data_IF_931455266688
#
_entry.id   IF_931455266688
#
_cell.length_a   1.000
_cell.length_b   1.000
_cell.length_c   1.000
_cell.angle_alpha   90.00
_cell.angle_beta   90.00
_cell.angle_gamma   90.00
#
_symmetry.space_group_name_H-M   'P 1'
#
loop_
_entity.id
_entity.type
_entity.pdbx_description
1 polymer ?
#
# COMPACT_ATOMS: atom_id res chain seq x y z
N UNK A 1 15.15 -6.13 16.51
CA UNK A 1 15.33 -6.54 18.05
C UNK A 1 14.61 -7.83 17.62
N UNK A 2 13.41 -7.95 16.71
CA UNK A 2 12.72 -9.05 16.82
C UNK A 2 13.49 -10.65 16.12
N UNK A 3 14.02 -10.42 15.31
CA UNK A 3 15.46 -11.52 15.23
C UNK A 3 16.24 -11.78 16.60
N UNK A 4 16.84 -10.86 16.94
CA UNK A 4 17.72 -11.07 18.40
C UNK A 4 16.86 -11.88 19.52
N UNK A 5 15.79 -11.42 19.57
CA UNK A 5 14.16 -12.13 20.40
C UNK A 5 13.74 -13.31 20.59
N UNK A 6 14.49 -13.85 18.93
CA UNK A 6 13.98 -15.32 18.45
C UNK A 6 14.91 -15.95 18.83
N UNK A 7 16.13 -15.74 18.45
CA UNK A 7 17.63 -15.91 18.61
C UNK A 7 17.68 -16.35 20.59
N UNK A 8 17.30 -15.68 21.24
CA UNK A 8 17.93 -15.21 22.25
C UNK A 8 16.41 -16.48 23.15
N UNK A 9 15.83 -16.69 22.72
CA UNK A 9 14.04 -17.47 22.94
C UNK A 9 14.50 -18.92 22.63
N UNK A 10 15.56 -19.54 22.33
CA UNK A 10 15.66 -20.64 21.58
C UNK A 10 15.13 -21.26 20.55
N UNK A 11 15.24 -19.89 19.29
CA UNK A 11 14.64 -20.33 17.97
C UNK A 11 13.39 -21.59 18.09
N UNK A 12 12.28 -21.00 18.48
CA UNK A 12 10.87 -21.49 18.33
C UNK A 12 10.77 -21.91 17.12
N UNK A 13 10.01 -22.54 16.79
CA UNK A 13 9.30 -23.02 15.56
C UNK A 13 8.46 -22.49 15.08
N UNK A 14 8.26 -22.03 13.73
CA UNK A 14 7.32 -20.88 13.06
C UNK A 14 7.21 -19.54 13.48
N UNK A 15 8.21 -18.65 13.44
CA UNK A 15 8.41 -17.55 14.13
C UNK A 15 8.10 -16.33 13.53
N UNK A 16 7.34 -16.58 12.23
CA UNK A 16 6.36 -15.73 11.68
C UNK A 16 7.66 -14.32 11.06
N UNK A 17 6.78 -13.13 10.88
CA UNK A 17 8.13 -12.26 10.74
C UNK A 17 9.40 -12.01 11.84
N UNK A 18 10.18 -11.62 11.29
CA UNK A 18 11.50 -11.26 12.34
C UNK A 18 11.85 -10.23 12.47
N UNK A 19 11.00 -9.06 11.78
CA UNK A 19 11.80 -7.83 11.39
C UNK A 19 11.23 -6.73 12.19
N UNK A 20 11.76 -5.88 13.01
CA UNK A 20 11.21 -4.31 13.15
C UNK A 20 10.36 -3.76 12.27
N UNK A 21 9.23 -3.26 13.04
CA UNK A 21 8.80 -2.23 12.07
C UNK A 21 9.25 -0.68 11.97
N UNK A 22 9.45 0.25 10.42
CA UNK A 22 9.81 1.57 10.88
C UNK A 22 8.54 1.97 10.01
N UNK A 23 7.74 2.81 10.40
CA UNK A 23 6.74 3.94 9.43
C UNK A 23 7.33 5.02 9.51
N UNK A 24 7.58 5.51 8.23
CA UNK A 24 7.66 7.64 8.28
C UNK A 24 6.85 7.89 7.47
N UNK A 25 6.05 8.90 7.89
CA UNK A 25 5.39 9.59 7.39
C UNK A 25 6.20 11.17 6.84
N UNK A 26 6.46 11.39 5.81
CA UNK A 26 7.19 12.17 4.89
C UNK A 26 6.03 13.69 5.28
N UNK A 27 4.72 13.51 4.57
CA UNK A 27 3.53 14.55 4.88
C UNK A 27 2.37 13.81 5.21
N UNK A 28 1.85 14.01 6.57
CA UNK A 28 0.31 14.06 6.97
C UNK A 28 -0.46 15.13 6.35
N UNK A 29 -2.15 14.59 5.87
CA UNK A 29 -3.20 15.29 5.47
C UNK A 29 -3.11 16.48 5.51
N UNK A 30 -3.15 17.23 7.35
CA UNK A 30 -3.79 18.51 7.50
C UNK A 30 -1.84 19.26 7.13
N UNK A 31 -1.25 18.51 7.01
CA UNK A 31 0.76 19.74 6.71
C UNK A 31 0.67 20.30 5.24
N UNK A 32 0.64 21.64 5.40
CA UNK A 32 1.07 22.34 4.23
C UNK A 32 2.11 22.17 3.34
N UNK A 33 1.96 21.59 2.01
CA UNK A 33 2.90 21.20 1.13
C UNK A 33 4.47 22.08 1.27
N UNK A 34 4.40 23.64 1.36
CA UNK A 34 5.52 24.09 1.82
C UNK A 34 5.99 23.80 2.98
N UNK A 35 5.78 23.07 3.79
CA UNK A 35 6.49 22.65 5.09
C UNK A 35 7.27 21.34 5.30
N UNK A 36 6.24 20.66 3.80
CA UNK A 36 6.99 19.11 3.62
C UNK A 36 7.43 18.46 2.73
N UNK A 37 7.64 19.64 2.10
CA UNK A 37 9.08 19.61 0.67
C UNK A 37 10.36 19.39 1.02
N UNK A 38 10.90 19.53 1.95
CA UNK A 38 11.52 19.17 2.53
C UNK A 38 12.52 17.72 2.74
N UNK A 39 10.92 17.44 3.69
CA UNK A 39 11.12 15.64 4.03
C UNK A 39 10.73 14.76 2.90
N UNK A 40 10.21 14.99 1.65
CA UNK A 40 10.07 14.43 0.64
C UNK A 40 11.22 14.36 -0.24
N UNK A 41 12.31 14.94 0.03
CA UNK A 41 13.56 15.44 -0.17
C UNK A 41 14.02 14.05 0.11
N UNK A 42 14.01 13.35 1.26
CA UNK A 42 14.75 12.51 2.22
C UNK A 42 14.02 11.43 1.60
N UNK A 43 12.84 11.18 0.70
CA UNK A 43 12.41 9.80 0.23
C UNK A 43 13.80 9.35 -0.76
N UNK A 44 13.79 10.18 -1.56
CA UNK A 44 15.18 10.14 -2.38
C UNK A 44 16.58 9.71 -2.00
N UNK A 45 16.79 9.97 -0.42
CA UNK A 45 17.96 9.41 0.00
C UNK A 45 18.58 7.76 0.26
N UNK A 46 19.54 7.62 -0.48
CA UNK A 46 20.32 6.68 -0.66
C UNK A 46 20.75 5.73 0.91
N UNK A 47 20.45 5.01 1.55
CA UNK A 47 20.70 4.37 2.50
C UNK A 47 19.56 4.47 3.71
N UNK A 48 18.17 5.18 3.38
CA UNK A 48 17.40 4.98 3.80
C UNK A 48 16.25 3.81 3.93
N UNK A 49 15.89 3.54 2.36
CA UNK A 49 15.22 1.67 1.74
C UNK A 49 15.69 0.84 2.86
N UNK A 50 15.12 0.18 3.42
CA UNK A 50 15.43 -1.64 3.82
C UNK A 50 14.59 -2.43 3.33
N UNK A 51 14.71 -3.39 3.33
CA UNK A 51 13.83 -4.30 2.93
C UNK A 51 12.14 -4.43 2.87
N UNK A 52 11.53 -4.59 2.76
CA UNK A 52 10.53 -4.00 2.38
C UNK A 52 9.19 -4.99 2.10
N UNK A 53 7.94 -4.90 3.68
CA UNK A 53 7.24 -5.50 4.26
C UNK A 53 5.76 -4.92 3.88
N UNK A 54 5.51 -4.83 2.69
CA UNK A 54 4.16 -4.59 2.12
C UNK A 54 3.12 -4.30 2.26
N UNK A 55 2.79 -5.85 2.73
CA UNK A 55 1.64 -6.01 3.58
C UNK A 55 1.13 -5.18 5.01
N UNK A 56 2.19 -5.23 5.72
CA UNK A 56 2.20 -4.06 6.99
C UNK A 56 2.12 -2.72 6.84
N UNK A 57 3.02 -2.27 6.20
CA UNK A 57 2.80 -0.71 5.87
C UNK A 57 1.68 -0.70 4.92
N UNK A 58 1.00 -1.15 4.52
CA UNK A 58 -0.42 -0.83 3.57
C UNK A 58 -1.93 -1.26 4.95
N UNK A 59 -1.50 -2.10 5.07
CA UNK A 59 -2.40 -2.39 6.55
C UNK A 59 -2.35 -1.09 7.59
N UNK A 60 -1.23 -0.51 7.82
CA UNK A 60 -0.82 0.16 8.56
C UNK A 60 -1.31 1.66 7.98
N UNK A 61 -1.08 2.09 6.88
CA UNK A 61 -1.57 3.08 6.09
C UNK A 61 -2.92 3.22 5.92
N UNK A 62 -3.68 2.42 5.72
CA UNK A 62 -5.29 1.75 6.06
C UNK A 62 -6.26 2.39 7.04
N UNK A 63 -5.15 1.43 8.10
CA UNK A 63 -6.08 1.95 9.38
C UNK A 63 -5.96 3.55 10.18
N UNK A 64 -4.40 3.92 9.49
CA UNK A 64 -4.71 5.94 9.37
C UNK A 64 -5.35 6.15 8.77
N UNK A 65 -5.81 6.09 7.41
CA UNK A 65 -6.39 6.47 6.62
C UNK A 65 -8.18 6.30 7.22
N UNK A 66 -8.93 5.08 8.30
CA UNK A 66 -9.83 4.85 8.50
C UNK A 66 -10.13 5.85 9.56
N UNK A 67 -9.38 6.43 10.56
CA UNK A 67 -9.36 7.10 11.51
C UNK A 67 -9.81 8.77 10.99
N UNK A 68 -9.77 8.91 9.75
CA UNK A 68 -9.86 10.31 9.30
C UNK A 68 -11.77 10.56 8.84
N UNK A 69 -11.63 11.87 9.03
CA UNK A 69 -13.49 11.79 8.57
C UNK A 69 -13.66 12.17 7.60
N UNK A 70 -12.43 12.20 6.08
CA UNK A 70 -13.13 12.48 4.85
C UNK A 70 -13.90 10.96 4.70
N UNK A 71 -15.31 11.17 3.90
CA UNK A 71 -16.32 10.28 3.57
C UNK A 71 -15.53 9.10 2.23
N UNK A 72 -14.40 9.91 1.59
CA UNK A 72 -13.74 8.89 0.48
C UNK A 72 -12.70 8.89 0.67
N UNK A 73 -12.14 7.43 1.01
CA UNK A 73 -10.97 6.93 1.19
C UNK A 73 -10.12 5.99 0.14
N UNK A 74 -9.02 6.92 -0.39
CA UNK A 74 -8.14 6.48 -1.23
C UNK A 74 -6.85 6.39 -0.72
N UNK A 75 -6.36 4.22 -1.11
CA UNK A 75 -4.78 4.64 -0.34
C UNK A 75 -4.51 4.00 -2.12
N UNK A 76 -3.34 4.91 -2.25
CA UNK A 76 -2.60 4.84 -3.47
C UNK A 76 -1.20 4.11 -3.15
N UNK A 77 -0.90 2.70 -3.30
CA UNK A 77 0.39 2.44 -3.32
C UNK A 77 1.27 2.64 -4.40
N UNK A 78 2.33 3.21 -4.13
CA UNK A 78 3.54 3.39 -5.36
C UNK A 78 4.60 2.53 -4.88
N UNK A 79 5.24 1.28 -5.80
CA UNK A 79 6.19 0.32 -5.44
C UNK A 79 7.00 0.30 -6.74
N UNK A 80 8.31 0.31 -6.56
CA UNK A 80 9.55 -0.25 -7.31
C UNK A 80 9.78 -1.84 -7.53
N UNK A 81 8.89 -2.11 -6.32
CA UNK A 81 9.57 -4.16 -6.03
C UNK A 81 8.20 -4.68 -5.43
N UNK A 82 8.55 -5.76 -5.45
CA UNK A 82 8.16 -7.23 -4.01
C UNK A 82 8.56 -7.24 -3.10
N UNK A 83 7.59 -7.70 -1.84
CA UNK A 83 7.95 -7.75 -0.91
C UNK A 83 8.90 -8.69 -0.47
N UNK A 84 10.66 -8.56 0.14
CA UNK A 84 11.46 -9.04 -0.05
C UNK A 84 12.36 -9.19 1.20
N UNK A 85 12.37 -9.84 2.17
CA UNK A 85 12.92 -9.58 3.62
C UNK A 85 14.12 -10.89 3.65
N UNK A 86 15.33 -10.89 3.88
CA UNK A 86 16.30 -11.54 3.46
C UNK A 86 15.94 -12.46 5.28
N UNK A 87 15.72 -12.25 6.58
CA UNK A 87 16.09 -12.36 8.22
C UNK A 87 14.11 -12.79 8.19
N UNK A 88 13.63 -12.37 7.34
CA UNK A 88 11.62 -13.39 7.56
C UNK A 88 11.90 -14.79 6.40
N UNK A 89 12.92 -14.96 5.35
CA UNK A 89 12.42 -15.54 4.65
C UNK A 89 13.92 -16.62 4.39
N UNK A 90 14.75 -16.33 5.53
CA UNK A 90 15.22 -17.40 5.95
C UNK A 90 15.10 -18.41 6.74
N UNK A 91 14.18 -18.51 7.36
CA UNK A 91 13.77 -19.47 8.79
C UNK A 91 11.72 -19.78 8.44
N UNK A 92 11.57 -18.70 7.35
CA UNK A 92 9.46 -19.08 6.73
C UNK A 92 9.60 -19.46 5.32
N UNK A 93 8.55 -19.69 5.20
CA UNK A 93 8.34 -20.25 3.67
C UNK A 93 8.87 -19.01 2.66
N UNK A 94 9.63 -19.08 1.38
CA UNK A 94 9.57 -18.32 0.33
C UNK A 94 8.60 -17.57 -0.06
N UNK A 95 7.49 -18.14 0.35
CA UNK A 95 6.18 -17.11 -0.39
C UNK A 95 5.38 -16.19 1.37
N UNK A 96 6.08 -16.23 2.17
CA UNK A 96 5.75 -15.77 3.65
C UNK A 96 5.13 -14.57 3.37
N UNK A 97 5.51 -13.58 2.79
CA UNK A 97 5.46 -11.92 2.63
C UNK A 97 4.40 -12.18 1.46
N UNK A 98 4.69 -12.70 0.54
CA UNK A 98 3.67 -12.88 -1.00
C UNK A 98 2.05 -13.06 -0.59
N UNK A 99 2.30 -14.13 0.19
CA UNK A 99 0.82 -14.38 0.83
C UNK A 99 0.27 -13.43 1.55
N UNK A 100 0.87 -12.80 2.09
CA UNK A 100 0.71 -12.25 3.52
C UNK A 100 0.49 -10.79 2.60
N UNK A 101 0.90 -9.96 2.11
CA UNK A 101 0.31 -9.05 1.17
C UNK A 101 -1.03 -9.40 0.26
N UNK A 102 -1.21 -10.68 -0.10
CA UNK A 102 -2.57 -10.62 -0.63
C UNK A 102 -3.39 -10.30 -0.13
N UNK A 103 -3.29 -11.78 1.30
CA UNK A 103 -4.05 -11.23 2.63
C UNK A 103 -4.28 -10.50 2.61
N UNK A 104 -3.63 -9.37 2.81
CA UNK A 104 -4.21 -7.95 3.46
C UNK A 104 -4.98 -7.22 1.95
N UNK A 105 -4.49 -7.24 0.43
CA UNK A 105 -4.89 -6.65 -0.72
C UNK A 105 -6.54 -7.08 -0.51
N UNK A 106 -6.34 -8.51 -1.00
CA UNK A 106 -8.07 -8.96 -0.89
C UNK A 106 -8.76 -8.74 0.31
N UNK A 107 -8.51 -8.85 1.67
CA UNK A 107 -8.79 -8.23 2.07
C UNK A 107 -9.54 -6.75 2.84
N UNK A 108 -8.64 -5.50 2.15
CA UNK A 108 -9.11 -4.53 1.92
C UNK A 108 -9.96 -3.93 0.68
N UNK A 109 -9.60 -4.66 -0.40
CA UNK A 109 -10.86 -5.02 -1.67
C UNK A 109 -12.24 -5.64 -1.54
N UNK A 110 -12.19 -6.09 -0.30
CA UNK A 110 -13.61 -7.25 -0.34
C UNK A 110 -14.27 -6.93 0.92
N UNK A 111 -13.51 -5.66 1.42
CA UNK A 111 -14.47 -5.74 2.84
C UNK A 111 -14.06 -4.37 3.72
N UNK A 112 -13.29 -3.38 2.95
CA UNK A 112 -13.04 -2.00 3.44
C UNK A 112 -13.63 -1.23 2.24
N UNK A 113 -14.22 -0.26 3.11
CA UNK A 113 -15.11 0.87 2.02
C UNK A 113 -13.51 1.73 1.71
N UNK A 114 -12.44 1.34 1.81
CA UNK A 114 -11.08 1.75 1.18
C UNK A 114 -10.51 1.42 -0.47
N UNK A 115 -10.99 2.59 -1.05
CA UNK A 115 -10.39 2.35 -2.40
C UNK A 115 -9.19 2.03 -2.71
N UNK A 116 -8.46 0.98 -2.81
CA UNK A 116 -7.06 0.30 -3.26
C UNK A 116 -6.25 0.91 -4.72
N UNK A 117 -5.46 1.51 -4.82
CA UNK A 117 -5.10 1.17 -6.45
C UNK A 117 -3.33 1.39 -6.29
N UNK A 118 -2.37 0.97 -7.31
CA UNK A 118 -1.39 0.69 -7.39
C UNK A 118 -0.80 1.37 -8.45
N UNK A 119 0.60 1.90 -8.42
CA UNK A 119 1.16 1.97 -9.54
C UNK A 119 2.58 1.58 -9.25
N UNK A 120 3.12 0.59 -10.25
CA UNK A 120 4.37 -0.02 -10.16
C UNK A 120 5.57 0.47 -11.08
N UNK A 121 6.80 0.71 -10.39
CA UNK A 121 8.13 1.36 -11.68
C UNK A 121 8.95 0.56 -11.52
N UNK A 122 8.73 0.48 -12.70
CA UNK A 122 9.92 -0.87 -13.40
C UNK A 122 9.34 -2.54 -13.08
N UNK A 123 8.14 -2.48 -12.23
CA UNK A 123 7.89 -3.92 -11.17
C UNK A 123 5.97 -3.68 -11.71
N UNK A 124 6.13 -5.66 -12.16
CA UNK A 124 4.77 -5.36 -12.52
C UNK A 124 3.83 -5.99 -11.12
N UNK A 125 3.23 -4.83 -10.78
CA UNK A 125 1.86 -4.99 -9.29
C UNK A 125 0.58 -5.31 -9.87
N UNK A 126 0.31 -5.52 -11.23
CA UNK A 126 -0.82 -6.22 -11.62
C UNK A 126 -1.57 -7.94 -11.06
N UNK A 127 -0.48 -8.11 -10.66
CA UNK A 127 -0.56 -9.75 -10.19
C UNK A 127 -0.83 -9.09 -8.55
N UNK A 128 -1.47 -8.80 -7.92
CA UNK A 128 -1.63 -8.16 -6.57
C UNK A 128 -3.04 -7.20 -6.20
N UNK A 129 -3.00 -6.33 -6.97
CA UNK A 129 -4.01 -5.56 -7.10
C UNK A 129 -4.90 -5.20 -8.13
N UNK A 130 -5.98 -5.22 -7.96
CA UNK A 130 -7.41 -4.88 -9.48
C UNK A 130 -7.23 -3.84 -9.76
N UNK A 131 -6.92 -2.56 -8.90
CA UNK A 131 -6.40 -1.68 -9.68
C UNK A 131 -5.21 -1.12 -9.92
N UNK A 132 -4.09 -1.54 -10.75
CA UNK A 132 -3.26 -1.33 -11.01
C UNK A 132 -2.46 -1.15 -12.49
N UNK A 133 -1.41 0.02 -12.58
CA UNK A 133 -1.09 0.29 -13.74
C UNK A 133 0.90 0.30 -13.56
N UNK A 134 1.42 -0.07 -13.94
CA UNK A 134 3.07 0.00 -14.29
C UNK A 134 3.41 0.53 -15.15
N UNK A 135 4.43 1.88 -14.95
CA UNK A 135 5.09 2.75 -15.58
C UNK A 135 6.51 2.12 -15.54
N UNK A 136 7.29 2.55 -17.05
CA UNK A 136 9.16 1.60 -16.88
C UNK A 136 9.81 3.35 -15.77
N UNK A 137 9.23 3.94 -15.85
CA UNK A 137 10.26 5.26 -15.38
C UNK A 137 9.18 5.99 -14.23
N UNK A 138 10.57 6.63 -13.31
CA UNK A 138 9.57 7.55 -12.37
C UNK A 138 8.95 9.05 -13.16
N UNK A 139 9.23 9.29 -14.24
CA UNK A 139 8.83 10.84 -15.00
C UNK A 139 7.47 10.37 -15.47
N UNK A 140 7.21 9.41 -16.09
CA UNK A 140 5.81 9.33 -15.88
C UNK A 140 4.78 9.15 -14.71
N UNK A 141 5.47 9.21 -13.73
CA UNK A 141 4.56 8.63 -12.20
C UNK A 141 3.58 9.93 -12.13
N UNK A 142 3.85 11.29 -12.47
CA UNK A 142 2.87 12.53 -12.61
C UNK A 142 1.50 12.26 -13.30
N UNK A 143 1.70 12.18 -14.42
CA UNK A 143 0.45 11.89 -15.46
C UNK A 143 -0.08 10.43 -14.46
N UNK A 144 0.56 9.55 -14.27
CA UNK A 144 -0.34 8.42 -13.97
C UNK A 144 -0.81 8.60 -12.86
N UNK A 145 -0.71 9.24 -11.82
CA UNK A 145 -1.04 9.45 -10.12
C UNK A 145 -2.55 10.26 -10.82
N UNK A 146 -2.61 11.34 -11.62
CA UNK A 146 -3.84 11.97 -12.10
C UNK A 146 -4.67 11.08 -13.23
N UNK A 147 -4.14 10.40 -13.52
CA UNK A 147 -5.05 9.41 -14.10
C UNK A 147 -5.53 8.47 -13.82
N UNK A 148 -4.97 7.32 -12.70
CA UNK A 148 -5.48 6.87 -11.93
C UNK A 148 -6.63 7.44 -10.32
N UNK A 149 -6.27 8.47 -10.52
CA UNK A 149 -7.35 9.40 -9.48
C UNK A 149 -8.60 9.44 -10.38
N UNK A 150 -8.86 10.38 -11.59
CA UNK A 150 -9.27 10.85 -12.46
C UNK A 150 -10.45 9.18 -12.83
N UNK A 151 -9.87 8.26 -13.22
CA UNK A 151 -10.83 6.99 -13.35
C UNK A 151 -11.50 6.32 -12.16
N UNK A 152 -10.56 6.65 -10.82
CA UNK A 152 -11.48 6.27 -9.51
C UNK A 152 -12.97 7.39 -9.79
N UNK A 153 -13.02 8.68 -10.17
CA UNK A 153 -13.71 9.79 -9.55
C UNK A 153 -14.86 9.18 -10.93
N UNK A 154 -14.78 8.93 -12.49
CA UNK A 154 -15.65 8.04 -13.21
C UNK A 154 -16.61 7.38 -12.91
N UNK A 155 -16.17 6.05 -12.33
CA UNK A 155 -16.29 5.22 -12.11
C UNK A 155 -17.49 5.12 -10.70
N UNK A 156 -17.62 6.00 -9.91
CA UNK A 156 -18.14 6.32 -9.20
C UNK A 156 -19.36 6.78 -9.13
N UNK A 157 -19.48 7.74 -10.29
CA UNK A 157 -20.48 8.63 -11.14
C UNK A 157 -21.11 7.44 -11.80
N UNK A 158 -21.01 6.15 -12.13
CA UNK A 158 -21.90 5.25 -12.93
C UNK A 158 -22.45 4.50 -12.18
N UNK A 159 -22.24 4.02 -10.60
CA UNK A 159 -22.90 3.44 -9.77
C UNK A 159 -23.77 3.51 -8.89
N UNK A 160 -24.32 4.91 -8.87
CA UNK A 160 -25.62 5.50 -7.87
C UNK A 160 -26.79 5.96 -8.56
N UNK A 161 -26.60 5.88 -9.96
CA UNK A 161 -27.89 6.20 -10.50
C UNK A 161 -29.15 5.85 -11.12
N UNK A 162 -29.08 4.21 -10.42
CA UNK A 162 -30.45 3.63 -11.29
C UNK A 162 -31.26 3.49 -9.83
N UNK A 163 -31.96 4.35 -9.88
CA UNK A 163 -33.96 4.22 -9.30
C UNK A 163 -35.10 4.01 -10.37
N UNK A 164 -35.44 2.97 -11.13
CA UNK A 164 -36.73 3.26 -11.87
C UNK A 164 -37.78 3.64 -11.47
N UNK A 165 -37.75 5.23 -12.47
CA UNK A 165 -39.12 5.91 -11.95
C UNK A 165 -40.62 4.39 -12.61
N UNK A 166 -41.12 3.79 -11.63
CA UNK A 166 -42.33 3.80 -11.67
C UNK A 166 -43.29 4.36 -12.34
N UNK A 167 -43.57 3.93 -13.42
CA UNK A 167 -44.95 4.99 -14.21
C UNK A 167 -46.10 3.77 -13.74
N UNK A 168 -46.67 4.38 -13.23
CA UNK A 168 -48.00 4.20 -12.78
C UNK A 168 -49.01 4.51 -13.72
N UNK A 169 -49.72 3.45 -14.74
CA UNK A 169 -50.95 3.57 -15.53
C UNK A 169 -51.89 3.84 -14.43
#
# INVERSE_FOLDING_TARGET
QSRKKWLDGGKPQTPGRLNDLRHIVYKSADWPWRRARKNLGLMLREGLLKENIDGEAILWAHNRLLARPENRRILMVISDGAPVDDSTLSVNSSNYLDRHLRQVIEWIESRSPVDLVAIGIGHDVTRYYKRAVTIVDAEQLGGTVMNQLAELFDEDQGGRGGRPTRLRH
#
